data_IF_715905288085
#
_entry.id   IF_715905288085
#
_cell.length_a   1.000
_cell.length_b   1.000
_cell.length_c   1.000
_cell.angle_alpha   90.00
_cell.angle_beta   90.00
_cell.angle_gamma   90.00
#
_symmetry.space_group_name_H-M   'P 1'
#
loop_
_entity.id
_entity.type
_entity.pdbx_description
1 polymer ?
#
# COMPACT_ATOMS: atom_id res chain seq x y z
N UNK A 1 -35.55 -48.29 50.09
CA UNK A 1 -34.80 -49.54 50.55
C UNK A 1 -33.71 -49.87 49.66
N UNK A 2 -33.05 -49.67 50.10
CA UNK A 2 -31.25 -49.61 49.30
C UNK A 2 -30.92 -48.54 49.10
N UNK A 3 -29.61 -47.88 49.34
CA UNK A 3 -28.36 -47.87 50.10
C UNK A 3 -27.04 -48.70 49.40
N UNK A 4 -25.77 -48.32 49.63
CA UNK A 4 -24.78 -48.47 49.08
C UNK A 4 -24.65 -48.19 47.83
N UNK A 5 -23.36 -47.68 47.36
CA UNK A 5 -21.79 -47.75 48.02
C UNK A 5 -20.78 -47.36 47.54
N UNK A 6 -19.94 -46.92 48.38
CA UNK A 6 -18.70 -45.97 47.43
C UNK A 6 -17.44 -47.01 47.57
N UNK A 7 -17.16 -46.41 46.39
CA UNK A 7 -14.82 -46.87 46.45
C UNK A 7 -14.28 -45.90 45.74
N UNK A 8 -13.49 -45.16 46.92
CA UNK A 8 -12.81 -44.45 46.46
C UNK A 8 -10.78 -45.20 46.44
N UNK A 9 -9.91 -45.11 45.67
CA UNK A 9 -8.79 -45.09 45.79
C UNK A 9 -7.97 -43.90 44.67
N UNK A 10 -7.34 -42.87 44.71
CA UNK A 10 -6.10 -42.79 45.84
C UNK A 10 -4.68 -43.00 44.71
N UNK A 11 -4.26 -41.68 44.72
CA UNK A 11 -2.62 -41.17 44.37
C UNK A 11 -1.37 -41.84 43.76
N UNK A 12 -1.25 -41.82 42.90
CA UNK A 12 0.75 -41.14 42.79
C UNK A 12 0.60 -39.82 41.61
N UNK A 13 1.36 -38.96 42.51
CA UNK A 13 2.14 -37.65 41.74
C UNK A 13 3.53 -38.04 41.42
N UNK A 14 4.34 -37.21 39.93
CA UNK A 14 5.60 -37.07 40.02
C UNK A 14 5.75 -36.45 39.11
N UNK A 15 6.38 -35.10 39.45
CA UNK A 15 7.31 -34.36 39.02
C UNK A 15 8.56 -33.91 39.26
N UNK A 16 9.33 -33.30 38.99
CA UNK A 16 10.20 -33.34 37.45
C UNK A 16 12.16 -33.46 38.02
N UNK A 17 12.73 -34.14 37.07
CA UNK A 17 14.01 -33.73 36.75
C UNK A 17 14.88 -32.89 35.55
N UNK A 18 15.28 -32.20 35.89
CA UNK A 18 16.15 -31.46 34.89
C UNK A 18 17.74 -32.36 34.37
N UNK A 19 17.95 -31.95 33.54
CA UNK A 19 19.67 -32.22 33.65
C UNK A 19 20.38 -30.99 32.31
N UNK A 20 21.21 -30.30 32.75
CA UNK A 20 22.04 -29.24 31.88
C UNK A 20 22.97 -29.63 31.12
N UNK A 21 23.43 -29.36 29.95
CA UNK A 21 25.02 -29.08 29.66
C UNK A 21 25.05 -28.21 28.20
N UNK A 22 25.45 -27.06 27.92
CA UNK A 22 26.94 -26.57 28.06
C UNK A 22 27.24 -26.17 26.39
N UNK A 23 27.44 -25.46 25.66
CA UNK A 23 28.40 -25.01 24.66
C UNK A 23 29.31 -25.27 24.45
N UNK A 24 30.15 -25.17 23.26
CA UNK A 24 30.73 -23.83 22.95
C UNK A 24 30.42 -23.54 21.56
N UNK A 25 31.08 -22.24 21.37
CA UNK A 25 30.78 -21.18 20.74
C UNK A 25 32.32 -21.61 19.65
N UNK A 26 32.37 -21.55 18.52
CA UNK A 26 33.45 -21.36 17.44
C UNK A 26 33.59 -20.23 16.54
N UNK A 27 34.45 -19.00 17.48
CA UNK A 27 34.43 -18.09 16.80
C UNK A 27 35.78 -18.23 15.28
N UNK A 28 35.71 -18.24 14.34
CA UNK A 28 36.87 -17.46 13.11
C UNK A 28 36.85 -16.56 12.93
N UNK A 29 37.59 -15.85 13.62
CA UNK A 29 38.03 -13.94 12.60
C UNK A 29 39.33 -14.85 11.54
N UNK A 30 38.92 -14.25 10.48
CA UNK A 30 40.13 -14.00 9.30
C UNK A 30 39.82 -12.35 9.20
N UNK A 31 40.56 -11.39 9.49
CA UNK A 31 41.14 -10.26 9.27
C UNK A 31 42.40 -10.58 8.38
N UNK A 32 42.65 -10.47 7.05
CA UNK A 32 43.51 -10.20 6.50
C UNK A 32 43.69 -9.37 5.43
N UNK A 33 43.90 -8.47 5.45
CA UNK A 33 45.14 -7.22 5.56
C UNK A 33 45.56 -7.05 3.76
N UNK A 34 45.26 -6.34 3.21
CA UNK A 34 46.02 -4.98 2.54
C UNK A 34 46.97 -5.79 2.05
N UNK A 35 47.09 -5.50 0.46
CA UNK A 35 48.27 -5.60 -0.38
C UNK A 35 47.62 -4.72 -2.09
N UNK A 36 48.33 -3.77 -1.68
CA UNK A 36 48.59 -2.57 -2.93
C UNK A 36 49.71 -3.19 -4.01
N UNK A 37 49.24 -3.46 -5.03
CA UNK A 37 50.73 -3.31 -5.58
C UNK A 37 50.64 -2.81 -6.94
N UNK A 38 51.12 -1.78 -7.03
CA UNK A 38 51.81 -0.99 -8.12
C UNK A 38 51.62 -1.58 -9.50
N UNK A 39 51.71 -0.49 -10.89
CA UNK A 39 52.52 -0.40 -12.06
C UNK A 39 52.54 -1.31 -12.72
N UNK A 40 52.92 -1.67 -14.52
CA UNK A 40 52.61 -0.45 -15.39
C UNK A 40 52.55 -1.04 -16.84
N UNK A 41 52.77 -0.58 -17.86
CA UNK A 41 52.65 -0.82 -19.42
C UNK A 41 51.72 -0.93 -19.99
N UNK A 42 50.94 0.38 -20.13
CA UNK A 42 51.66 0.79 -21.54
C UNK A 42 51.72 0.00 -23.19
N UNK A 43 50.89 0.86 -23.93
CA UNK A 43 50.98 0.45 -24.99
C UNK A 43 49.65 1.65 -25.88
N UNK A 44 49.80 2.72 -26.42
CA UNK A 44 48.84 3.34 -27.62
C UNK A 44 48.26 2.59 -28.51
N UNK A 45 47.22 2.68 -29.11
CA UNK A 45 47.35 3.70 -30.23
C UNK A 45 45.70 4.06 -30.57
N UNK A 46 46.32 5.66 -30.77
CA UNK A 46 45.52 6.46 -31.79
C UNK A 46 44.20 6.09 -32.07
N UNK A 47 43.06 6.79 -32.41
CA UNK A 47 43.40 8.24 -33.52
C UNK A 47 42.24 9.00 -33.06
N UNK A 48 42.30 10.27 -33.03
CA UNK A 48 41.39 11.67 -33.11
C UNK A 48 40.38 12.70 -32.06
N UNK A 49 41.01 13.30 -32.14
CA UNK A 49 40.06 14.78 -31.63
C UNK A 49 41.02 16.18 -32.43
N UNK A 50 40.50 16.57 -33.23
CA UNK A 50 41.01 17.78 -33.84
C UNK A 50 40.99 18.99 -33.09
N UNK A 51 41.98 20.08 -32.76
CA UNK A 51 41.61 21.54 -31.99
C UNK A 51 42.02 22.17 -32.93
N UNK A 52 41.73 23.12 -33.50
CA UNK A 52 42.60 24.31 -34.02
C UNK A 52 41.88 25.56 -34.18
N UNK A 53 42.71 26.58 -33.22
CA UNK A 53 42.54 27.66 -32.67
C UNK A 53 43.75 28.82 -34.13
N UNK A 54 43.75 29.78 -34.16
CA UNK A 54 44.40 30.94 -34.34
C UNK A 54 43.22 32.49 -34.55
N UNK A 55 43.36 33.58 -33.86
CA UNK A 55 43.67 34.50 -34.27
C UNK A 55 43.44 35.24 -34.95
N UNK A 56 42.67 36.85 -34.66
CA UNK A 56 42.87 38.45 -34.86
C UNK A 56 43.27 38.23 -36.11
N UNK A 57 42.59 40.01 -36.75
CA UNK A 57 42.43 41.37 -36.46
C UNK A 57 41.91 41.78 -37.63
N UNK A 58 41.39 42.82 -36.86
CA UNK A 58 41.08 44.92 -37.62
C UNK A 58 39.98 45.12 -38.79
N UNK A 59 38.81 45.65 -37.99
CA UNK A 59 38.13 46.63 -38.25
C UNK A 59 37.10 46.81 -39.79
N UNK A 60 35.86 47.31 -38.98
CA UNK A 60 35.15 48.28 -39.93
C UNK A 60 33.99 48.98 -38.69
N UNK A 61 33.39 50.17 -38.94
CA UNK A 61 32.54 50.67 -38.47
C UNK A 61 31.70 50.91 -39.25
N UNK A 62 30.34 50.79 -39.62
CA UNK A 62 28.93 52.04 -38.87
C UNK A 62 27.80 51.14 -39.50
N UNK A 63 26.29 51.46 -39.28
CA UNK A 63 25.95 52.08 -38.38
C UNK A 63 24.79 51.85 -37.84
N UNK A 64 23.95 52.55 -36.88
CA UNK A 64 22.92 52.26 -35.99
C UNK A 64 21.61 51.47 -36.11
N UNK A 65 20.31 51.22 -35.34
CA UNK A 65 18.94 51.14 -35.28
C UNK A 65 18.84 49.56 -35.38
N UNK A 66 18.52 49.20 -34.18
CA UNK A 66 17.07 48.68 -33.72
C UNK A 66 18.14 48.28 -32.22
N UNK A 67 17.08 49.53 -31.06
CA UNK A 67 17.70 49.08 -29.74
C UNK A 67 15.66 48.05 -29.49
N UNK A 68 15.74 47.25 -29.22
CA UNK A 68 15.31 46.26 -28.23
C UNK A 68 15.39 46.35 -26.89
N UNK A 69 14.79 46.95 -26.04
CA UNK A 69 14.61 46.85 -24.25
C UNK A 69 13.87 45.82 -23.64
N UNK A 70 13.98 44.82 -23.34
CA UNK A 70 13.38 43.87 -22.46
C UNK A 70 12.65 44.92 -21.37
N UNK A 71 11.64 45.71 -21.59
CA UNK A 71 10.95 46.30 -20.61
C UNK A 71 10.56 45.17 -19.25
N UNK A 72 11.88 45.27 -18.42
CA UNK A 72 12.09 44.94 -16.81
C UNK A 72 10.75 45.18 -15.74
N UNK A 73 9.30 44.91 -16.10
CA UNK A 73 8.20 45.32 -15.67
C UNK A 73 8.33 44.03 -13.91
N UNK A 74 9.40 44.12 -13.48
CA UNK A 74 9.35 43.21 -12.09
C UNK A 74 8.10 43.13 -11.32
N UNK A 75 7.06 42.34 -11.75
CA UNK A 75 5.79 42.60 -10.56
C UNK A 75 5.87 42.06 -9.41
N UNK A 76 6.76 42.53 -8.86
CA UNK A 76 6.78 41.85 -7.62
C UNK A 76 5.48 42.27 -6.62
N UNK A 77 4.35 41.84 -6.97
CA UNK A 77 3.15 41.58 -6.36
C UNK A 77 3.40 40.21 -4.99
N UNK A 78 2.80 40.33 -3.83
CA UNK A 78 2.94 39.08 -3.24
C UNK A 78 2.13 38.29 -4.00
N UNK A 79 3.16 36.89 -4.10
CA UNK A 79 2.35 35.21 -4.76
C UNK A 79 1.77 35.00 -3.58
N UNK A 80 0.53 34.97 -3.38
CA UNK A 80 -0.23 34.76 -2.93
C UNK A 80 -0.25 33.57 -2.67
N UNK A 81 0.32 32.47 -2.09
CA UNK A 81 0.56 30.90 -2.46
C UNK A 81 -0.68 30.51 -1.96
N UNK A 82 -1.59 30.31 -2.89
CA UNK A 82 -3.16 29.84 -2.74
C UNK A 82 -2.76 28.01 -2.34
N UNK A 83 -2.78 28.00 -0.96
CA UNK A 83 -3.06 26.98 -0.77
C UNK A 83 -3.62 25.55 -1.22
N UNK A 84 -2.72 24.73 -1.86
CA UNK A 84 -3.86 23.83 -2.60
C UNK A 84 -4.51 23.24 -1.41
N UNK A 85 -5.85 22.87 -1.85
CA UNK A 85 -7.31 22.07 -0.70
C UNK A 85 -6.00 20.66 -0.53
N UNK A 86 -6.37 20.73 0.42
CA UNK A 86 -6.12 19.51 1.18
C UNK A 86 -6.55 18.06 0.74
N UNK A 87 -5.52 17.35 0.26
CA UNK A 87 -6.39 16.09 -0.45
C UNK A 87 -6.78 14.88 0.13
N UNK A 88 -7.69 14.35 -0.33
CA UNK A 88 -8.63 13.58 -0.11
C UNK A 88 -7.79 12.15 0.12
N UNK A 89 -8.89 11.78 1.57
CA UNK A 89 -7.69 10.33 2.16
C UNK A 89 -9.00 9.01 2.60
N UNK A 90 -9.23 8.15 1.87
CA UNK A 90 -10.22 6.88 1.69
C UNK A 90 -8.97 5.87 1.70
N UNK A 91 -9.77 5.23 3.06
CA UNK A 91 -9.98 3.63 3.40
C UNK A 91 -10.83 2.70 2.86
N UNK A 92 -10.46 1.65 1.86
CA UNK A 92 -11.60 0.78 1.80
C UNK A 92 -11.40 -0.31 2.73
N UNK A 93 -12.57 -1.03 3.18
CA UNK A 93 -12.70 -2.03 3.53
C UNK A 93 -13.67 -3.30 3.39
N UNK A 94 -13.58 -4.51 3.66
CA UNK A 94 -14.61 -5.68 3.63
C UNK A 94 -13.94 -7.15 2.86
N UNK A 95 -14.85 -7.98 3.78
CA UNK A 95 -14.43 -9.35 3.41
C UNK A 95 -13.55 -9.95 2.23
N UNK A 96 -12.23 -10.84 2.00
CA UNK A 96 -11.48 -11.50 1.09
C UNK A 96 -12.61 -11.56 -0.07
N UNK A 97 -12.45 -11.26 -1.18
CA UNK A 97 -13.35 -11.43 -2.41
C UNK A 97 -14.56 -10.63 -2.54
N UNK A 98 -14.21 -9.25 -1.67
CA UNK A 98 -15.88 -8.65 -2.04
C UNK A 98 -15.30 -7.68 -2.74
N UNK A 99 -14.65 -7.44 -3.54
CA UNK A 99 -14.28 -6.64 -4.86
C UNK A 99 -14.16 -4.93 -4.35
N UNK A 100 -13.02 -4.90 -3.42
CA UNK A 100 -12.29 -3.97 -3.00
C UNK A 100 -11.34 -3.49 -4.24
N UNK A 101 -10.20 -4.47 -4.46
CA UNK A 101 -9.49 -4.07 -5.48
C UNK A 101 -10.23 -3.74 -6.89
N UNK A 102 -11.15 -4.07 -7.38
CA UNK A 102 -12.52 -4.25 -8.58
C UNK A 102 -12.73 -2.24 -8.27
N UNK A 103 -13.00 -2.14 -6.62
CA UNK A 103 -13.71 -0.44 -6.65
C UNK A 103 -12.62 0.25 -6.66
N UNK A 104 -11.30 -0.04 -6.16
CA UNK A 104 -9.81 0.72 -5.97
C UNK A 104 -9.57 1.26 -7.61
N UNK A 105 -9.92 0.69 -8.28
CA UNK A 105 -9.25 0.69 -9.55
C UNK A 105 -10.07 2.24 -10.33
N UNK A 106 -11.27 1.64 -10.21
CA UNK A 106 -12.74 2.68 -10.47
C UNK A 106 -11.99 3.99 -9.73
N UNK A 107 -12.04 3.94 -8.50
CA UNK A 107 -11.94 5.19 -7.88
C UNK A 107 -10.62 5.88 -7.87
N UNK A 108 -9.54 4.84 -8.21
CA UNK A 108 -8.16 5.78 -8.63
C UNK A 108 -8.55 6.61 -9.74
N UNK A 109 -9.15 5.62 -10.84
CA UNK A 109 -9.19 6.21 -12.44
C UNK A 109 -9.62 7.62 -12.14
N UNK A 110 -11.31 7.51 -11.43
CA UNK A 110 -11.89 8.91 -11.35
C UNK A 110 -11.26 9.76 -10.65
N UNK A 111 -10.62 9.39 -9.45
CA UNK A 111 -10.55 10.51 -8.81
C UNK A 111 -8.56 11.21 -8.98
N UNK A 112 -7.78 10.20 -9.75
CA UNK A 112 -6.23 9.87 -9.31
C UNK A 112 -6.02 10.38 -7.98
N UNK A 113 -6.44 9.50 -6.87
CA UNK A 113 -5.53 9.03 -5.69
C UNK A 113 -4.34 7.78 -6.00
N UNK A 114 -3.63 7.53 -4.80
CA UNK A 114 -2.67 7.22 -4.84
C UNK A 114 -3.29 5.64 -4.05
N UNK A 115 -3.39 4.39 -4.55
CA UNK A 115 -4.20 3.16 -4.71
C UNK A 115 -2.53 2.51 -3.72
N UNK A 116 -2.80 2.22 -2.29
CA UNK A 116 -1.80 1.46 -1.92
C UNK A 116 -3.15 0.82 -0.96
N UNK A 117 -1.89 -0.79 -1.59
CA UNK A 117 -2.82 -1.89 -0.91
C UNK A 117 -2.34 -3.20 -0.13
N UNK A 118 -2.35 -2.93 1.09
CA UNK A 118 -1.26 -3.96 2.27
C UNK A 118 -1.23 -5.05 1.29
N UNK A 119 -2.07 -5.86 1.12
CA UNK A 119 -1.76 -7.34 0.45
C UNK A 119 -0.61 -7.16 -0.75
N UNK A 120 -0.68 -6.32 -1.69
CA UNK A 120 0.06 -5.55 -2.94
C UNK A 120 1.49 -5.55 -2.11
N UNK A 121 1.70 -4.68 -1.24
CA UNK A 121 2.83 -4.40 -0.63
C UNK A 121 3.78 -5.69 0.01
N UNK A 122 2.88 -6.57 0.79
CA UNK A 122 3.45 -8.06 1.28
C UNK A 122 3.58 -8.71 0.58
N UNK A 123 2.90 -9.27 -1.01
CA UNK A 123 3.40 -9.48 -1.86
C UNK A 123 4.86 -9.17 -2.41
N UNK A 124 4.84 -7.93 -2.35
CA UNK A 124 6.03 -7.34 -3.58
C UNK A 124 7.21 -7.75 -2.77
N UNK A 125 6.94 -8.17 -1.44
CA UNK A 125 8.17 -7.92 -0.20
C UNK A 125 8.82 -9.88 -0.05
N UNK A 126 7.75 -10.58 -0.37
CA UNK A 126 7.85 -11.61 -0.61
C UNK A 126 8.39 -12.15 -2.07
N UNK A 127 8.34 -11.37 -3.12
CA UNK A 127 8.89 -11.66 -4.29
C UNK A 127 10.04 -11.20 -4.20
N UNK A 128 10.64 -10.19 -3.76
CA UNK A 128 11.95 -9.36 -3.72
C UNK A 128 12.57 -10.18 -2.30
N UNK A 129 11.99 -11.05 -1.77
CA UNK A 129 12.88 -12.31 -0.59
C UNK A 129 13.62 -11.15 0.19
N UNK A 130 12.49 -10.16 0.71
CA UNK A 130 13.43 -9.55 2.13
C UNK A 130 13.16 -10.20 3.28
N UNK A 131 13.36 -9.77 4.22
CA UNK A 131 13.92 -10.89 5.29
C UNK A 131 12.23 -10.50 5.90
N UNK A 132 11.37 -9.26 5.80
CA UNK A 132 9.91 -8.95 6.08
C UNK A 132 9.09 -9.97 5.61
N UNK A 133 9.59 -10.21 3.96
CA UNK A 133 8.70 -10.68 3.12
C UNK A 133 8.65 -12.28 3.63
N UNK A 134 9.96 -12.97 3.44
CA UNK A 134 10.33 -14.18 4.21
C UNK A 134 8.88 -14.62 5.38
N UNK A 135 8.94 -14.08 6.36
CA UNK A 135 8.21 -13.61 8.10
C UNK A 135 7.09 -13.59 7.08
N UNK A 136 6.85 -12.77 6.67
CA UNK A 136 5.09 -12.47 6.00
C UNK A 136 4.79 -13.22 5.27
N UNK A 137 5.49 -14.06 4.12
CA UNK A 137 4.80 -15.41 3.46
C UNK A 137 4.69 -16.69 4.49
N UNK A 138 5.44 -16.88 5.79
CA UNK A 138 5.17 -18.05 6.73
C UNK A 138 3.13 -17.75 7.09
N UNK A 139 2.78 -16.37 7.53
CA UNK A 139 1.61 -16.15 8.20
C UNK A 139 0.47 -16.06 6.58
N UNK A 140 0.98 -16.01 6.11
CA UNK A 140 0.39 -15.83 4.79
C UNK A 140 0.01 -16.94 4.45
N UNK A 141 0.84 -18.26 3.67
CA UNK A 141 0.11 -19.46 3.85
C UNK A 141 -0.38 -20.37 4.57
N UNK A 142 -0.68 -19.79 5.62
CA UNK A 142 -1.06 -20.46 7.07
C UNK A 142 -2.95 -19.79 6.81
N UNK A 143 -3.10 -18.69 6.20
CA UNK A 143 -4.28 -17.83 6.52
C UNK A 143 -4.35 -16.57 7.35
N UNK A 144 -3.22 -16.79 7.84
CA UNK A 144 -2.81 -15.75 9.26
C UNK A 144 -2.96 -14.08 8.73
N UNK A 145 -3.05 -13.29 9.80
CA UNK A 145 -2.66 -12.16 9.93
C UNK A 145 -1.16 -11.88 10.17
N UNK A 146 -0.46 -11.40 8.98
CA UNK A 146 0.95 -10.77 9.20
C UNK A 146 1.45 -9.85 10.72
N UNK A 147 1.91 -10.02 11.45
CA UNK A 147 2.18 -9.23 12.45
C UNK A 147 2.13 -7.89 12.58
N UNK A 148 1.71 -7.14 13.35
CA UNK A 148 1.18 -5.37 13.33
C UNK A 148 2.45 -4.78 12.88
N UNK A 149 3.59 -5.06 13.25
CA UNK A 149 5.07 -4.17 13.48
C UNK A 149 5.42 -4.08 11.56
N UNK A 150 4.81 -5.17 11.04
CA UNK A 150 5.48 -5.46 9.89
C UNK A 150 4.35 -4.57 8.85
N UNK A 151 3.46 -5.17 9.01
CA UNK A 151 2.38 -4.04 7.99
C UNK A 151 1.88 -2.47 8.26
N UNK A 152 2.47 -1.91 9.42
CA UNK A 152 2.25 -0.66 10.04
C UNK A 152 3.29 -0.01 9.64
N UNK A 153 4.54 -0.57 9.45
CA UNK A 153 5.68 0.27 9.09
C UNK A 153 5.68 0.37 7.64
N UNK A 154 4.95 -0.64 7.08
CA UNK A 154 5.47 -0.89 5.63
C UNK A 154 4.43 -0.20 4.67
N UNK A 155 3.26 0.15 5.91
CA UNK A 155 2.16 0.62 5.14
C UNK A 155 2.14 2.41 5.16
N UNK A 156 2.43 2.53 6.59
CA UNK A 156 3.22 4.27 6.94
C UNK A 156 4.05 4.46 6.16
N UNK A 157 5.23 3.94 5.80
CA UNK A 157 6.46 4.51 4.65
C UNK A 157 5.79 4.83 3.22
N UNK A 158 4.76 3.99 3.15
CA UNK A 158 4.40 4.45 1.35
C UNK A 158 3.26 5.00 1.87
N UNK A 159 2.52 5.77 2.84
CA UNK A 159 1.73 6.91 3.00
C UNK A 159 2.44 8.21 2.84
N UNK A 160 3.49 8.24 3.47
CA UNK A 160 4.17 9.57 3.89
C UNK A 160 5.07 9.96 2.05
N UNK A 161 4.67 8.96 1.18
CA UNK A 161 5.58 9.32 -0.42
C UNK A 161 5.37 10.78 -0.52
N UNK A 162 6.28 11.77 -1.59
CA UNK A 162 5.28 12.86 -1.89
C UNK A 162 4.04 12.42 -2.54
N UNK A 163 4.02 11.76 -3.27
CA UNK A 163 2.84 11.68 -4.31
C UNK A 163 1.54 11.08 -3.62
N UNK A 164 1.69 10.07 -2.29
CA UNK A 164 -0.27 9.87 -1.74
C UNK A 164 0.29 11.14 -0.66
N UNK A 165 0.97 12.31 -0.52
CA UNK A 165 0.90 13.51 0.30
C UNK A 165 0.20 14.48 -0.43
N UNK A 166 0.44 14.63 -2.28
CA UNK A 166 0.19 15.64 -2.77
C UNK A 166 -0.77 15.11 -3.15
N UNK A 167 -1.74 13.91 -3.98
CA UNK A 167 -2.55 13.63 -4.38
C UNK A 167 -4.09 12.82 -3.65
N UNK A 168 -3.34 12.49 -2.13
CA UNK A 168 -4.14 11.39 -1.96
C UNK A 168 -4.26 10.62 -1.31
N UNK A 169 -4.82 9.43 -1.23
CA UNK A 169 -4.07 7.90 -1.02
C UNK A 169 -5.68 7.24 -0.93
N UNK A 170 -5.31 5.99 -1.44
CA UNK A 170 -6.89 4.90 -1.40
C UNK A 170 -6.15 3.44 -0.86
N UNK A 171 -6.41 3.77 0.60
CA UNK A 171 -5.95 2.60 1.38
C UNK A 171 -6.86 1.09 0.93
N UNK A 172 -6.01 0.21 0.69
CA UNK A 172 -7.10 -1.17 0.49
C UNK A 172 -6.62 -1.93 1.35
N UNK A 173 -8.07 -2.45 2.15
CA UNK A 173 -7.84 -4.11 2.60
C UNK A 173 -6.61 -3.54 4.23
N UNK A 174 -6.52 -2.09 4.37
CA UNK A 174 -6.18 -2.13 5.84
C UNK A 174 -7.03 -0.79 6.56
N UNK A 175 -6.97 -0.60 7.87
CA UNK A 175 -6.75 -1.70 8.37
C UNK A 175 -7.52 -3.06 9.08
N UNK A 176 -6.78 -4.14 9.94
CA UNK A 176 -7.51 -5.18 9.73
C UNK A 176 -7.30 -5.77 11.13
N UNK A 177 -7.42 -5.27 11.94
CA UNK A 177 -7.24 -5.80 13.48
C UNK A 177 -7.46 -3.95 14.13
N UNK A 178 -8.30 -4.19 15.38
CA UNK A 178 -8.10 -2.86 16.52
C UNK A 178 -6.97 -1.98 16.86
N UNK A 179 -5.60 -3.19 16.69
CA UNK A 179 -4.35 -2.62 17.18
C UNK A 179 -3.48 -1.79 15.99
N UNK A 180 -3.95 -2.57 14.42
CA UNK A 180 -3.29 -1.33 13.37
C UNK A 180 -4.28 -0.33 12.68
N UNK A 181 -5.64 -0.04 13.12
CA UNK A 181 -6.71 0.94 13.34
C UNK A 181 -5.58 2.05 14.13
N UNK A 182 -5.51 1.86 15.55
CA UNK A 182 -5.16 2.54 16.88
C UNK A 182 -4.05 2.81 16.15
N UNK A 183 -2.84 1.92 15.71
CA UNK A 183 -1.65 2.90 15.44
C UNK A 183 -1.90 3.97 14.02
N UNK A 184 -2.65 3.48 13.78
CA UNK A 184 -2.77 4.48 12.07
C UNK A 184 -2.96 6.37 12.87
N UNK A 185 -4.16 5.86 13.99
CA UNK A 185 -4.65 7.31 14.49
C UNK A 185 -3.23 7.51 15.43
N UNK A 186 -2.57 6.95 16.11
CA UNK A 186 -1.07 7.71 17.03
C UNK A 186 -0.36 8.22 15.81
N UNK A 187 -0.55 7.62 14.67
CA UNK A 187 0.07 8.56 13.58
C UNK A 187 -0.46 9.52 13.07
N UNK A 188 -1.48 10.08 13.35
CA UNK A 188 -1.99 10.80 12.90
C UNK A 188 -2.80 10.52 11.10
N UNK A 189 -2.60 9.39 10.91
CA UNK A 189 -3.34 9.07 9.63
C UNK A 189 -4.62 8.13 9.72
N UNK A 190 -5.34 9.26 9.74
CA UNK A 190 -7.10 9.19 9.40
C UNK A 190 -7.56 9.57 8.05
N UNK A 191 -8.77 8.76 7.41
CA UNK A 191 -9.57 8.96 6.26
C UNK A 191 -10.45 9.69 6.88
N UNK A 192 -10.63 10.54 5.06
CA UNK A 192 -12.03 11.64 4.94
C UNK A 192 -12.75 10.28 5.06
N UNK A 193 -12.95 9.19 4.75
CA UNK A 193 -13.86 8.29 4.05
C UNK A 193 -13.43 6.89 4.57
N UNK A 194 -14.29 5.88 5.31
CA UNK A 194 -14.00 4.65 5.20
C UNK A 194 -14.95 4.33 4.82
N UNK A 195 -14.71 3.25 3.68
CA UNK A 195 -15.87 2.42 2.95
C UNK A 195 -15.93 0.87 3.57
N UNK A 196 -17.17 0.65 3.69
CA UNK A 196 -16.76 -1.04 3.84
C UNK A 196 -17.78 -1.81 3.04
N UNK A 197 -17.50 -2.33 2.23
CA UNK A 197 -18.11 -3.50 1.28
C UNK A 197 -18.48 -4.50 1.88
N UNK A 198 -19.74 -4.41 2.22
CA UNK A 198 -21.02 -5.72 2.72
C UNK A 198 -21.12 -6.51 1.61
N UNK A 199 -20.86 -7.68 1.86
CA UNK A 199 -21.48 -8.91 0.76
C UNK A 199 -21.09 -10.21 1.26
N UNK A 200 -22.24 -10.87 1.21
CA UNK A 200 -22.84 -12.39 1.59
C UNK A 200 -21.74 -13.57 1.16
N UNK A 201 -21.87 -14.33 2.18
CA UNK A 201 -20.51 -14.60 2.70
C UNK A 201 -20.61 -16.03 1.47
N UNK A 202 -21.60 -16.55 0.99
CA UNK A 202 -21.82 -17.37 -0.17
C UNK A 202 -21.35 -16.91 -1.78
N UNK A 203 -21.61 -15.71 -1.97
CA UNK A 203 -20.89 -14.32 -2.80
C UNK A 203 -19.41 -14.53 -2.68
N UNK A 204 -19.08 -14.72 -1.79
CA UNK A 204 -17.44 -14.30 -1.36
C UNK A 204 -16.45 -15.71 -1.55
N UNK A 205 -16.85 -16.97 -1.43
CA UNK A 205 -16.80 -18.15 -1.43
C UNK A 205 -16.75 -18.54 -2.92
N UNK A 206 -17.55 -18.03 -3.89
CA UNK A 206 -17.58 -18.20 -5.37
C UNK A 206 -16.51 -17.23 -5.94
N UNK A 207 -16.49 -16.32 -5.63
CA UNK A 207 -15.65 -15.41 -6.13
C UNK A 207 -14.07 -15.33 -6.30
N UNK A 208 -14.17 -16.34 -4.74
CA UNK A 208 -12.47 -16.21 -4.93
C UNK A 208 -11.79 -17.69 -5.44
N UNK A 209 -12.87 -18.58 -5.92
CA UNK A 209 -12.61 -19.54 -6.52
C UNK A 209 -12.30 -19.36 -7.82
N UNK A 210 -13.10 -18.22 -8.48
CA UNK A 210 -12.69 -17.84 -9.96
C UNK A 210 -11.95 -16.86 -9.99
N UNK A 211 -11.13 -16.09 -9.00
CA UNK A 211 -10.26 -15.50 -9.09
C UNK A 211 -9.12 -16.22 -10.01
N UNK A 212 -8.69 -14.78 -10.57
CA UNK A 212 -7.63 -15.29 -11.05
C UNK A 212 -6.23 -14.01 -11.76
N UNK A 213 -4.88 -14.15 -11.55
CA UNK A 213 -4.03 -13.18 -11.71
C UNK A 213 -3.08 -13.34 -12.71
N UNK A 214 -3.06 -12.18 -13.87
CA UNK A 214 -2.33 -12.19 -14.94
C UNK A 214 -0.99 -11.64 -14.22
N UNK A 215 0.08 -12.67 -13.85
CA UNK A 215 1.66 -12.28 -13.34
C UNK A 215 2.40 -11.45 -13.77
N UNK A 216 2.07 -10.60 -15.08
CA UNK A 216 2.80 -9.94 -16.36
C UNK A 216 2.40 -8.04 -15.85
N UNK A 217 0.98 -7.99 -15.85
CA UNK A 217 0.31 -6.77 -15.27
C UNK A 217 0.07 -6.34 -14.03
N UNK A 218 0.23 -7.82 -12.97
CA UNK A 218 -0.75 -7.45 -11.56
C UNK A 218 -2.28 -7.45 -11.67
N UNK A 219 -2.70 -7.55 -12.89
CA UNK A 219 -4.16 -7.34 -12.95
C UNK A 219 -4.98 -8.66 -12.51
N UNK A 220 -6.43 -8.19 -11.48
CA UNK A 220 -6.74 -9.60 -11.55
C UNK A 220 -8.28 -9.43 -12.37
N UNK A 221 -8.12 -10.42 -12.40
CA UNK A 221 -9.47 -11.28 -13.10
C UNK A 221 -10.13 -12.46 -12.55
N UNK A 222 -11.58 -12.21 -12.89
CA UNK A 222 -12.50 -13.24 -12.51
C UNK A 222 -13.41 -14.02 -13.53
N UNK A 223 -13.32 -15.53 -13.87
CA UNK A 223 -13.49 -16.54 -14.80
C UNK A 223 -14.91 -16.01 -15.26
N UNK A 224 -15.84 -15.77 -14.47
CA UNK A 224 -17.35 -15.34 -14.65
C UNK A 224 -17.55 -13.81 -15.10
N UNK A 225 -16.70 -13.20 -14.14
CA UNK A 225 -17.52 -11.91 -13.94
C UNK A 225 -16.63 -10.48 -14.53
N UNK A 226 -15.30 -11.37 -14.87
CA UNK A 226 -14.33 -10.23 -15.52
C UNK A 226 -13.39 -11.16 -16.23
N UNK A 227 -13.98 -12.06 -17.12
CA UNK A 227 -13.14 -12.91 -17.84
C UNK A 227 -11.84 -11.66 -18.33
N UNK A 228 -10.45 -12.53 -18.84
CA UNK A 228 -9.99 -11.90 -19.69
C UNK A 228 -10.24 -11.12 -20.97
N UNK A 229 -9.48 -10.36 -21.67
CA UNK A 229 -9.65 -9.93 -23.04
C UNK A 229 -9.41 -10.22 -23.69
N UNK A 230 -8.43 -11.56 -24.00
CA UNK A 230 -7.86 -12.03 -25.14
C UNK A 230 -7.47 -13.60 -24.68
N UNK A 231 -7.17 -14.53 -25.86
CA UNK A 231 -6.35 -15.81 -25.28
C UNK A 231 -5.03 -15.96 -24.74
N UNK A 232 -4.35 -14.59 -24.94
CA UNK A 232 -3.13 -14.62 -24.84
C UNK A 232 -2.98 -14.40 -23.13
N UNK A 233 -3.77 -13.49 -22.54
CA UNK A 233 -3.79 -13.27 -21.09
C UNK A 233 -4.49 -14.58 -20.45
N UNK A 234 -5.69 -15.03 -20.96
CA UNK A 234 -6.19 -15.92 -20.77
C UNK A 234 -5.34 -17.50 -20.31
N UNK A 235 -4.09 -17.71 -21.33
CA UNK A 235 -3.31 -18.55 -21.10
C UNK A 235 -2.32 -18.49 -20.08
N UNK A 236 -1.94 -16.97 -19.97
CA UNK A 236 -1.10 -17.16 -18.81
C UNK A 236 -1.35 -16.69 -17.32
N UNK A 237 -2.70 -16.39 -17.13
CA UNK A 237 -3.25 -16.34 -15.96
C UNK A 237 -2.78 -17.62 -14.83
N UNK A 238 -2.62 -16.95 -13.63
CA UNK A 238 -1.99 -18.11 -12.56
C UNK A 238 -3.24 -17.63 -11.66
N UNK A 239 -3.35 -18.53 -10.18
CA UNK A 239 -3.92 -18.34 -8.65
C UNK A 239 -2.93 -17.89 -7.96
N UNK A 240 -3.46 -16.77 -6.92
CA UNK A 240 -2.48 -16.59 -6.34
C UNK A 240 -2.51 -17.74 -4.77
N UNK A 241 -1.18 -17.92 -4.36
CA UNK A 241 -1.03 -19.32 -3.31
C UNK A 241 -2.33 -19.24 -2.38
N UNK A 242 -2.34 -17.72 -1.92
CA UNK A 242 -3.31 -17.73 -0.87
C UNK A 242 -4.62 -17.68 -0.89
N UNK A 243 -4.79 -18.38 -2.25
CA UNK A 243 -6.80 -18.37 -2.92
C UNK A 243 -6.78 -19.76 -2.73
N UNK A 244 -7.09 -20.29 -1.73
CA UNK A 244 -7.35 -21.90 -1.77
C UNK A 244 -8.83 -21.74 -0.62
N UNK A 245 -9.45 -22.96 -0.93
CA UNK A 245 -10.51 -22.79 0.17
C UNK A 245 -10.43 -22.75 1.43
N UNK A 246 -9.37 -23.81 2.10
CA UNK A 246 -9.54 -23.62 3.55
C UNK A 246 -8.66 -22.54 4.22
N UNK A 247 -7.90 -21.52 3.31
CA UNK A 247 -7.21 -19.93 3.45
C UNK A 247 -8.53 -19.21 3.57
N UNK A 248 -9.20 -19.68 2.57
CA UNK A 248 -10.55 -18.24 2.63
C UNK A 248 -11.13 -18.79 3.80
N UNK A 249 -11.84 -19.62 4.07
CA UNK A 249 -12.52 -19.68 5.38
C UNK A 249 -12.01 -19.42 7.35
N UNK A 250 -10.52 -19.40 6.49
CA UNK A 250 -9.83 -18.52 7.78
C UNK A 250 -9.69 -17.38 7.63
N UNK A 251 -9.74 -16.67 6.64
CA UNK A 251 -9.29 -15.25 6.28
C UNK A 251 -10.88 -15.03 6.60
N UNK A 252 -12.13 -15.42 6.05
CA UNK A 252 -13.60 -14.65 6.42
C UNK A 252 -13.56 -14.59 8.04
N UNK A 253 -13.23 -16.07 8.82
CA UNK A 253 -13.35 -16.13 10.50
C UNK A 253 -12.86 -15.14 10.81
N UNK A 254 -11.55 -14.68 10.41
CA UNK A 254 -10.78 -13.45 11.10
C UNK A 254 -11.22 -12.58 10.91
N UNK A 255 -11.06 -12.35 9.74
CA UNK A 255 -12.34 -11.01 9.43
C UNK A 255 -13.49 -10.65 10.04
N UNK A 256 -14.36 -11.72 10.13
CA UNK A 256 -15.61 -11.87 11.11
C UNK A 256 -15.18 -11.31 12.40
N UNK A 257 -14.48 -11.89 13.09
CA UNK A 257 -13.72 -11.88 14.35
C UNK A 257 -13.15 -10.02 14.87
N UNK A 258 -12.31 -9.95 13.89
CA UNK A 258 -12.17 -8.08 13.61
C UNK A 258 -12.54 -7.27 13.45
N UNK A 259 -13.26 -7.23 12.20
CA UNK A 259 -14.38 -6.11 11.64
C UNK A 259 -15.28 -5.04 12.60
N UNK A 260 -15.83 -5.50 13.67
CA UNK A 260 -16.21 -4.34 14.70
C UNK A 260 -15.35 -3.87 15.15
N UNK A 261 -14.50 -4.13 15.60
CA UNK A 261 -13.48 -3.69 16.47
C UNK A 261 -12.60 -2.52 15.50
N UNK A 262 -12.48 -2.76 14.31
CA UNK A 262 -12.04 -1.54 13.30
C UNK A 262 -13.12 -0.76 13.16
N UNK A 263 -14.30 -1.14 12.99
CA UNK A 263 -15.36 0.06 12.53
C UNK A 263 -15.65 0.45 13.49
N UNK A 264 -15.61 0.43 15.38
CA UNK A 264 -15.52 1.00 16.07
C UNK A 264 -15.10 2.54 16.14
N UNK A 265 -13.72 2.61 15.77
CA UNK A 265 -12.73 3.89 15.44
C UNK A 265 -13.36 5.03 14.54
N UNK A 266 -14.00 4.34 13.64
CA UNK A 266 -14.32 5.13 11.80
C UNK A 266 -15.62 5.13 12.19
N UNK A 267 -16.69 5.36 13.18
CA UNK A 267 -17.91 5.43 13.08
C UNK A 267 -18.27 6.42 12.82
N UNK A 268 -17.79 7.80 12.50
CA UNK A 268 -18.02 8.98 12.24
C UNK A 268 -17.51 8.82 10.31
N UNK A 269 -16.79 8.23 10.23
CA UNK A 269 -16.36 8.76 8.91
C UNK A 269 -16.90 6.92 7.57
N UNK A 270 -17.31 6.18 8.30
CA UNK A 270 -17.82 4.85 7.97
C UNK A 270 -19.00 5.14 6.27
N UNK A 271 -18.73 4.36 5.86
CA UNK A 271 -19.53 4.32 4.90
C UNK A 271 -19.82 2.97 4.50
N UNK A 272 -21.04 2.41 4.80
CA UNK A 272 -21.39 0.91 4.48
C UNK A 272 -21.98 1.02 3.04
N UNK A 273 -21.85 -0.09 2.08
CA UNK A 273 -22.61 0.01 0.69
C UNK A 273 -22.43 -1.47 0.35
N UNK A 274 -23.49 -1.97 -0.35
CA UNK A 274 -24.10 -3.33 -0.90
C UNK A 274 -23.10 -3.88 -1.84
N UNK A 275 -22.11 -4.85 -1.96
CA UNK A 275 -21.32 -5.33 -2.37
C UNK A 275 -21.96 -6.53 -3.42
N UNK A 276 -22.61 -6.83 -3.01
CA UNK A 276 -23.73 -8.22 -3.57
C UNK A 276 -24.40 -7.24 -5.13
N UNK A 277 -24.48 -6.33 -4.93
CA UNK A 277 -24.93 -5.85 -6.30
C UNK A 277 -23.79 -5.68 -7.61
N UNK A 278 -23.99 -5.40 -8.65
CA UNK A 278 -23.24 -4.93 -9.76
C UNK A 278 -21.89 -4.17 -9.77
N UNK A 279 -21.24 -3.71 -10.01
CA UNK A 279 -20.12 -3.67 -10.88
C UNK A 279 -20.10 -2.41 -10.28
N UNK A 280 -20.82 -1.44 -11.13
CA UNK A 280 -21.11 -0.26 -11.73
C UNK A 280 -22.17 0.55 -10.18
N UNK A 281 -22.98 -0.61 -10.06
CA UNK A 281 -23.63 0.26 -8.98
C UNK A 281 -23.26 0.55 -7.77
N UNK A 282 -22.64 -0.68 -7.08
CA UNK A 282 -21.50 -0.21 -5.90
C UNK A 282 -20.71 0.95 -6.27
N UNK A 283 -20.02 1.01 -7.51
CA UNK A 283 -19.37 2.05 -8.00
C UNK A 283 -20.10 3.51 -7.80
N UNK A 284 -21.40 3.45 -8.43
CA UNK A 284 -22.24 4.83 -8.05
C UNK A 284 -22.38 5.06 -6.70
N UNK A 285 -22.58 4.42 -5.78
CA UNK A 285 -22.87 4.80 -4.58
C UNK A 285 -21.73 5.01 -4.12
N UNK A 286 -20.85 4.45 -4.20
CA UNK A 286 -19.29 5.05 -3.75
C UNK A 286 -19.09 6.21 -4.16
N UNK A 287 -19.00 6.51 -5.77
CA UNK A 287 -19.31 7.85 -6.26
C UNK A 287 -19.50 9.32 -5.61
N UNK A 288 -21.23 8.80 -5.42
CA UNK A 288 -21.73 9.62 -4.47
C UNK A 288 -21.32 10.03 -3.16
N UNK A 289 -20.98 8.98 -2.24
CA UNK A 289 -20.65 9.18 -0.88
C UNK A 289 -19.03 10.18 -0.98
N UNK A 290 -18.39 9.85 -2.07
CA UNK A 290 -16.72 10.98 -2.45
C UNK A 290 -17.06 12.26 -2.95
N UNK A 291 -18.40 12.27 -3.45
CA UNK A 291 -18.16 13.46 -3.96
C UNK A 291 -19.07 14.70 -3.22
N UNK A 292 -19.87 13.94 -2.51
CA UNK A 292 -20.40 14.50 -0.97
C UNK A 292 -19.10 14.80 0.00
N UNK A 293 -18.46 14.28 0.02
CA UNK A 293 -16.74 14.43 0.86
C UNK A 293 -16.11 15.55 0.18
N UNK A 294 -15.89 15.65 -0.76
CA UNK A 294 -15.61 16.44 -1.29
C UNK A 294 -16.21 17.63 -1.37
N UNK A 295 -17.00 18.15 -1.38
CA UNK A 295 -17.87 19.18 -1.45
C UNK A 295 -17.71 19.55 -0.07
N UNK A 296 -17.73 19.05 0.87
CA UNK A 296 -17.71 19.37 2.15
C UNK A 296 -16.45 19.65 2.14
N UNK A 297 -15.06 19.49 2.30
CA UNK A 297 -13.56 19.97 2.16
C UNK A 297 -13.57 21.20 1.48
N UNK A 298 -14.41 21.34 0.07
CA UNK A 298 -14.28 22.08 -0.54
C UNK A 298 -14.83 23.59 0.04
N UNK A 299 -15.65 23.67 1.04
CA UNK A 299 -16.73 24.27 1.72
C UNK A 299 -16.02 24.86 3.28
N UNK A 300 -15.37 23.83 3.81
CA UNK A 300 -14.35 23.80 4.43
C UNK A 300 -12.91 24.92 4.36
N UNK A 301 -12.72 24.84 3.35
CA UNK A 301 -11.44 25.16 2.93
C UNK A 301 -11.38 26.58 2.45
N UNK A 302 -12.74 27.04 1.88
CA UNK A 302 -13.12 28.37 1.24
C UNK A 302 -13.36 29.21 2.37
N UNK A 303 -14.30 28.82 3.85
CA UNK A 303 -14.05 29.10 5.14
C UNK A 303 -12.95 29.58 5.78
N UNK A 304 -12.07 28.74 5.96
CA UNK A 304 -11.01 28.94 6.35
C UNK A 304 -10.00 30.07 6.06
N UNK A 305 -10.06 30.18 4.70
CA UNK A 305 -9.60 31.16 3.83
C UNK A 305 -10.42 32.58 4.01
N UNK A 306 -11.81 32.34 4.29
CA UNK A 306 -12.16 33.82 4.66
C UNK A 306 -11.88 34.18 5.82
N UNK A 307 -11.96 33.19 7.05
CA UNK A 307 -11.75 33.92 8.53
C UNK A 307 -10.17 34.34 8.20
N UNK A 308 -9.32 33.74 7.92
CA UNK A 308 -7.82 34.12 7.57
C UNK A 308 -7.47 35.71 6.94
N UNK A 309 -8.55 36.09 6.06
CA UNK A 309 -8.10 37.33 5.49
C UNK A 309 -9.01 39.03 6.25
N UNK A 310 -9.73 37.87 7.44
CA UNK A 310 -10.41 39.50 8.37
C UNK A 310 -9.50 39.43 9.54
N UNK A 311 -8.23 38.59 9.56
CA UNK A 311 -7.70 39.17 10.44
C UNK A 311 -5.93 39.95 10.98
#
# INVERSE_FOLDING_TARGET
MGSLGLAVTSMAAAKPTPSLASSPSLGLSNEKSFASLHSSDFLETSTSRASFRLEISHHRRLPAELRWKPSAATLSGPVVAVAKPEPVKIMISGAPASGKGTQCELIKKKYGLVHISAGDLLRAEIAAGTENGKRAKEYMEKGMLVPDEIVVMMVNGRLLQPDAQENGWLLDGYPRSLSQAAALEDLGIRPDLFILLDVSEEVLIERVVGRRLDPVTGKIYHLKYSPPENEEIAARLTQRFDDTEEKIKLRLKTHRQNVEAVLSIYKDVIFKVNGDAPIEDVFAEIDKALSSVLEKKLRTDSSSMAAGMTS
#
